data_IF_635995564862
#
_entry.id   IF_635995564862
#
_cell.length_a   1.000
_cell.length_b   1.000
_cell.length_c   1.000
_cell.angle_alpha   90.00
_cell.angle_beta   90.00
_cell.angle_gamma   90.00
#
_symmetry.space_group_name_H-M   'P 1'
#
loop_
_entity.id
_entity.type
_entity.pdbx_description
1 polymer ?
#
# COMPACT_ATOMS: atom_id res chain seq x y z
N UNK A 1 13.26 3.34 3.11
CA UNK A 1 13.47 4.94 3.13
C UNK A 1 12.67 5.32 4.45
N UNK A 2 13.95 6.10 4.90
CA UNK A 2 13.51 6.70 6.22
C UNK A 2 12.20 7.98 6.23
N UNK A 3 12.08 8.02 5.28
CA UNK A 3 10.52 9.60 5.04
C UNK A 3 9.56 8.27 5.24
N UNK A 4 9.80 7.56 4.03
CA UNK A 4 8.48 6.58 4.16
C UNK A 4 8.24 6.13 5.32
N UNK A 5 9.21 5.67 6.25
CA UNK A 5 8.76 4.79 7.63
C UNK A 5 8.06 5.92 8.58
N UNK A 6 9.02 7.14 8.28
CA UNK A 6 8.25 8.17 9.18
C UNK A 6 6.55 8.37 9.09
N UNK A 7 6.44 8.41 7.74
CA UNK A 7 5.07 8.87 7.28
C UNK A 7 4.37 7.97 7.68
N UNK A 8 4.43 6.89 7.80
CA UNK A 8 3.53 5.88 8.03
C UNK A 8 3.74 5.74 9.18
N UNK A 9 4.80 6.07 10.07
CA UNK A 9 4.35 5.96 11.84
C UNK A 9 3.27 6.72 11.78
N UNK A 10 3.23 8.18 11.31
CA UNK A 10 2.40 8.83 11.63
C UNK A 10 1.09 8.44 11.16
N UNK A 11 0.99 8.08 10.45
CA UNK A 11 -0.34 7.32 10.15
C UNK A 11 -0.69 6.00 10.66
N UNK A 12 -0.19 5.39 11.18
CA UNK A 12 -0.46 4.36 12.47
C UNK A 12 -0.69 5.46 13.65
N UNK A 13 -0.34 6.02 13.93
CA UNK A 13 -0.77 6.87 15.15
C UNK A 13 -2.32 7.34 14.65
N UNK A 14 -1.81 7.82 13.73
CA UNK A 14 -3.55 8.56 13.08
C UNK A 14 -4.30 6.97 13.36
N UNK A 15 -4.45 6.26 12.74
CA UNK A 15 -5.15 5.37 12.90
C UNK A 15 -5.44 4.91 14.07
N UNK A 16 -4.84 4.60 15.41
CA UNK A 16 -5.18 4.77 16.01
C UNK A 16 -5.82 5.57 17.09
N UNK A 17 -5.63 6.73 16.36
CA UNK A 17 -6.78 8.02 17.40
C UNK A 17 -8.09 7.32 16.33
N UNK A 18 -8.19 6.78 15.64
CA UNK A 18 -9.19 6.76 14.49
C UNK A 18 -9.03 8.38 13.81
N UNK A 19 -8.48 9.01 13.36
CA UNK A 19 -8.16 9.86 12.64
C UNK A 19 -7.59 9.44 11.22
N UNK A 20 -9.32 9.04 10.58
CA UNK A 20 -8.61 8.07 9.43
C UNK A 20 -8.39 9.44 8.26
N UNK A 21 -8.58 10.01 7.83
CA UNK A 21 -8.53 11.13 6.65
C UNK A 21 -7.05 11.41 7.29
N UNK A 22 -6.67 11.73 8.06
CA UNK A 22 -5.04 11.73 8.31
C UNK A 22 -4.48 11.22 8.05
N UNK A 23 -4.07 10.08 7.96
CA UNK A 23 -3.81 8.69 8.38
C UNK A 23 -3.61 8.39 6.39
N UNK A 24 -4.98 8.52 5.77
CA UNK A 24 -4.95 8.20 4.77
C UNK A 24 -3.97 9.45 3.59
N UNK A 25 -4.13 10.44 4.14
CA UNK A 25 -3.21 11.49 3.51
C UNK A 25 -1.52 11.20 3.90
N UNK A 26 -1.40 10.80 5.07
CA UNK A 26 0.19 10.17 5.24
C UNK A 26 0.42 9.21 4.08
N UNK A 27 -0.47 8.22 4.46
CA UNK A 27 0.05 7.11 3.60
C UNK A 27 -0.09 7.33 1.57
N UNK A 28 -0.92 8.35 1.51
CA UNK A 28 -0.96 7.95 0.21
C UNK A 28 0.12 9.16 0.00
N UNK A 29 0.71 9.78 0.49
CA UNK A 29 1.79 10.89 0.21
C UNK A 29 3.29 9.88 0.01
N UNK A 30 2.94 8.48 0.72
CA UNK A 30 3.82 7.88 0.56
C UNK A 30 4.45 7.17 -0.76
N UNK A 31 2.71 6.42 -1.18
CA UNK A 31 2.46 6.05 -2.64
C UNK A 31 2.88 7.34 -3.62
N UNK A 32 2.78 8.51 -3.68
CA UNK A 32 2.51 9.31 -4.46
C UNK A 32 4.27 10.45 -5.00
N UNK A 33 4.62 10.28 -3.79
CA UNK A 33 6.26 10.84 -3.34
C UNK A 33 7.30 10.00 -3.06
N UNK A 34 7.27 9.18 -3.10
CA UNK A 34 8.07 7.94 -2.49
C UNK A 34 7.87 6.53 -3.33
N UNK A 35 7.63 6.63 -4.66
CA UNK A 35 7.45 5.14 -5.54
C UNK A 35 8.48 4.44 -5.14
N UNK A 36 8.15 2.81 -5.36
CA UNK A 36 8.97 1.92 -5.18
C UNK A 36 9.93 1.37 -3.97
N UNK A 37 8.41 2.69 -2.80
CA UNK A 37 9.15 2.25 -1.23
C UNK A 37 8.99 0.83 -1.09
N UNK A 38 9.69 0.31 -0.03
CA UNK A 38 9.74 -1.29 0.44
C UNK A 38 8.28 -1.06 1.15
N UNK A 39 7.94 0.33 1.61
CA UNK A 39 6.85 0.41 2.19
C UNK A 39 5.33 0.42 1.79
N UNK A 40 5.32 0.30 0.06
CA UNK A 40 4.11 0.50 0.01
C UNK A 40 2.87 -0.94 0.15
N UNK A 41 3.64 -1.34 0.48
CA UNK A 41 2.48 -2.46 0.99
C UNK A 41 2.20 -2.48 2.32
N UNK A 42 2.72 -1.64 3.23
CA UNK A 42 2.34 -0.83 4.17
C UNK A 42 1.54 -0.22 4.11
N UNK A 43 2.03 0.99 3.17
CA UNK A 43 1.02 2.56 2.87
C UNK A 43 -0.74 1.55 2.19
N UNK A 44 -0.52 0.37 1.85
CA UNK A 44 -1.67 0.45 0.79
C UNK A 44 -2.47 -0.44 2.08
N UNK A 45 -2.16 -1.19 3.10
CA UNK A 45 -2.59 -1.90 4.62
C UNK A 45 -3.35 -0.76 4.88
N UNK A 46 -2.83 0.61 5.29
CA UNK A 46 -3.28 1.64 6.35
C UNK A 46 -4.29 2.53 5.50
N UNK A 47 -4.42 2.60 4.13
CA UNK A 47 -5.32 3.13 3.53
C UNK A 47 -6.66 1.95 3.31
N UNK A 48 -6.22 0.74 3.50
CA UNK A 48 -7.47 -0.32 3.09
C UNK A 48 -8.56 -0.21 4.58
N UNK A 49 -7.63 -0.65 5.83
CA UNK A 49 -7.98 -0.05 6.93
C UNK A 49 -8.70 1.39 7.15
N UNK A 50 -7.85 2.56 6.82
CA UNK A 50 -8.59 3.91 6.97
C UNK A 50 -10.36 3.82 6.14
N UNK A 51 -10.02 3.28 4.68
CA UNK A 51 -11.19 3.79 3.32
C UNK A 51 -12.60 2.35 4.69
N UNK A 52 -12.38 0.98 5.23
CA UNK A 52 -13.08 0.36 5.82
C UNK A 52 -14.16 0.71 6.55
N UNK A 53 -13.08 1.97 7.55
CA UNK A 53 -13.84 2.55 8.63
C UNK A 53 -14.57 3.68 8.30
N UNK A 54 -14.26 4.35 7.12
CA UNK A 54 -15.03 5.33 6.86
C UNK A 54 -16.03 4.60 6.20
N UNK A 55 -16.33 3.48 5.68
CA UNK A 55 -17.10 3.26 4.65
C UNK A 55 -17.34 3.44 3.07
N UNK A 56 -15.82 3.80 2.73
CA UNK A 56 -15.64 3.99 1.47
C UNK A 56 -15.77 2.21 0.89
N UNK A 57 -16.72 1.43 0.53
CA UNK A 57 -16.27 0.04 -0.06
C UNK A 57 -15.55 0.07 -1.28
N UNK A 58 -16.17 0.65 -2.32
CA UNK A 58 -15.02 1.34 -3.87
C UNK A 58 -14.29 1.61 -3.50
N UNK A 59 -13.36 2.33 -2.50
CA UNK A 59 -11.91 2.42 -2.65
C UNK A 59 -11.27 1.51 -1.69
N UNK A 60 -11.90 0.75 -0.73
CA UNK A 60 -11.84 -0.78 -0.63
C UNK A 60 -11.22 -1.65 -1.12
N UNK A 61 -12.14 -2.08 -2.47
CA UNK A 61 -12.34 -2.87 -3.31
C UNK A 61 -10.91 -2.60 -4.22
N UNK A 62 -10.79 -1.10 -4.40
CA UNK A 62 -9.34 -0.76 -5.55
C UNK A 62 -8.58 -1.09 -4.77
N UNK A 63 -8.41 -0.59 -3.45
CA UNK A 63 -6.84 -1.03 -2.36
C UNK A 63 -6.34 -2.43 -2.78
N UNK A 64 -7.64 -2.90 -2.90
CA UNK A 64 -7.31 -4.70 -2.41
C UNK A 64 -6.70 -4.79 -3.58
N UNK A 65 -7.01 -4.93 -4.74
CA UNK A 65 -6.70 -4.91 -6.21
C UNK A 65 -5.14 -4.20 -6.11
N UNK A 66 -4.54 -2.88 -5.67
CA UNK A 66 -3.63 -2.62 -5.50
C UNK A 66 -3.04 -3.57 -4.45
N UNK A 67 -2.99 -3.71 -3.43
CA UNK A 67 -2.24 -4.84 -2.31
C UNK A 67 -2.00 -5.97 -3.11
N UNK A 68 -3.05 -6.54 -4.15
CA UNK A 68 -2.86 -7.35 -4.60
C UNK A 68 -1.43 -7.62 -5.46
N UNK A 69 -1.50 -6.82 -6.11
CA UNK A 69 -0.16 -6.27 -7.16
C UNK A 69 0.87 -5.74 -6.55
N UNK A 70 1.38 -5.42 -5.02
CA UNK A 70 2.43 -4.56 -4.84
C UNK A 70 2.26 -5.50 -3.34
N UNK A 71 3.13 -7.33 -3.42
CA UNK A 71 2.66 -7.44 -2.49
C UNK A 71 4.14 -7.63 -1.34
N UNK A 72 4.31 -7.62 0.00
CA UNK A 72 5.34 -6.97 0.59
C UNK A 72 6.72 -7.36 0.26
N UNK A 73 7.60 -6.32 0.35
CA UNK A 73 9.04 -7.44 0.10
C UNK A 73 9.38 -8.06 0.91
N UNK A 74 10.20 -9.24 0.34
CA UNK A 74 10.83 -10.33 0.78
C UNK A 74 11.32 -10.24 1.99
N UNK A 75 11.67 -9.63 2.41
CA UNK A 75 12.59 -9.44 3.44
C UNK A 75 11.33 -8.93 5.10
N UNK A 76 10.00 -8.54 4.80
CA UNK A 76 8.99 -8.40 5.55
C UNK A 76 9.30 -9.35 7.09
N UNK A 77 9.78 -10.10 7.04
CA UNK A 77 9.93 -11.11 8.17
C UNK A 77 9.50 -11.99 8.25
N UNK A 78 9.07 -12.43 7.32
CA UNK A 78 7.30 -13.72 7.22
C UNK A 78 8.22 -14.24 6.50
N UNK A 79 8.80 -15.50 6.96
CA UNK A 79 9.11 -16.85 6.46
C UNK A 79 8.11 -17.30 5.36
N UNK A 80 7.02 -17.41 5.18
CA UNK A 80 6.61 -17.47 3.83
C UNK A 80 6.82 -17.14 2.97
N UNK A 81 7.67 -16.11 2.96
CA UNK A 81 8.00 -15.18 1.75
C UNK A 81 8.87 -15.78 0.87
N UNK A 82 9.40 -17.30 1.16
CA UNK A 82 10.09 -17.65 0.54
C UNK A 82 9.29 -18.61 -0.78
N UNK A 83 7.93 -18.73 -0.44
CA UNK A 83 7.00 -19.48 -1.30
C UNK A 83 6.77 -18.17 -2.37
N UNK A 84 6.71 -17.15 -2.07
CA UNK A 84 6.03 -16.07 -2.84
C UNK A 84 7.32 -15.74 -3.93
N UNK A 85 8.17 -15.66 -3.27
CA UNK A 85 10.03 -15.27 -3.75
C UNK A 85 10.18 -16.21 -5.34
N UNK A 86 8.99 -17.60 -5.46
CA UNK A 86 9.01 -18.11 -6.78
C UNK A 86 8.55 -18.08 -7.80
N UNK A 87 7.15 -17.11 -7.57
CA UNK A 87 5.98 -16.01 -8.29
C UNK A 87 6.82 -15.45 -9.21
N UNK A 88 6.92 -15.48 -10.69
CA UNK A 88 7.65 -15.07 -11.31
C UNK A 88 6.23 -13.53 -11.38
N UNK A 89 6.96 -12.48 -10.86
CA UNK A 89 5.59 -10.97 -11.23
C UNK A 89 6.08 -10.59 -12.61
N UNK A 90 4.90 -10.27 -12.95
CA UNK A 90 4.98 -9.38 -14.48
C UNK A 90 5.71 -8.42 -14.16
N UNK A 91 6.63 -7.95 -15.36
CA UNK A 91 8.31 -7.15 -15.68
C UNK A 91 7.16 -5.63 -15.78
N UNK A 92 6.00 -6.10 -15.96
CA UNK A 92 4.81 -4.70 -16.24
C UNK A 92 4.03 -4.45 -14.67
N UNK A 93 4.58 -4.97 -13.56
CA UNK A 93 3.43 -4.79 -12.46
C UNK A 93 3.07 -3.73 -12.38
N UNK A 94 2.25 -2.77 -12.10
CA UNK A 94 1.83 -1.33 -12.80
C UNK A 94 2.40 -0.97 -11.05
N UNK A 95 2.54 0.31 -10.72
CA UNK A 95 2.64 1.01 -9.74
C UNK A 95 1.68 1.91 -9.28
N UNK A 96 1.39 2.36 -8.35
CA UNK A 96 0.29 3.13 -7.70
C UNK A 96 0.77 4.87 -8.12
N UNK A 97 0.31 5.38 -8.51
CA UNK A 97 0.95 6.82 -8.86
C UNK A 97 -0.15 7.64 -9.04
N UNK A 98 -0.55 8.58 -7.68
CA UNK A 98 -1.50 9.33 -8.03
C UNK A 98 -2.51 8.85 -7.41
N UNK A 99 -2.50 7.55 -7.30
CA UNK A 99 -3.60 7.34 -6.41
C UNK A 99 -4.62 6.08 -8.09
N UNK A 100 -3.54 6.17 -9.31
CA UNK A 100 -4.09 5.48 -10.14
C UNK A 100 -4.00 4.31 -10.92
N UNK A 101 -4.60 2.91 -10.95
CA UNK A 101 -4.04 1.90 -11.62
C UNK A 101 -3.24 1.89 -12.78
N UNK A 102 -2.66 1.51 -13.23
CA UNK A 102 -1.64 1.41 -14.79
C UNK A 102 -2.67 0.48 -15.36
N UNK A 103 -3.50 0.92 -16.28
CA UNK A 103 -4.40 0.26 -17.37
C UNK A 103 -3.88 -1.04 -17.29
N UNK A 104 -2.62 -0.70 -17.95
CA UNK A 104 -1.63 -2.13 -18.60
C UNK A 104 -1.73 -2.62 -17.52
N UNK A 105 -2.32 -3.12 -17.02
CA UNK A 105 -2.83 -4.26 -15.87
C UNK A 105 -3.89 -5.08 -16.28
N UNK A 106 -4.68 -4.84 -17.27
CA UNK A 106 -5.57 -5.50 -17.77
C UNK A 106 -5.31 -6.05 -18.72
N UNK A 107 -4.43 -6.64 -19.22
CA UNK A 107 -3.96 -7.08 -20.49
C UNK A 107 -2.97 -8.37 -20.01
#
# INVERSE_FOLDING_TARGET
>A
NLVASNELAAADYYVTRKAYVAAIRRASYVLENIPNSNQNHRALQILKTSYEELGYTDLVEDTEKLIALNPPPPNSGNTNGSFLQNVPLPNSLPLIIGGTILSGATN
#
